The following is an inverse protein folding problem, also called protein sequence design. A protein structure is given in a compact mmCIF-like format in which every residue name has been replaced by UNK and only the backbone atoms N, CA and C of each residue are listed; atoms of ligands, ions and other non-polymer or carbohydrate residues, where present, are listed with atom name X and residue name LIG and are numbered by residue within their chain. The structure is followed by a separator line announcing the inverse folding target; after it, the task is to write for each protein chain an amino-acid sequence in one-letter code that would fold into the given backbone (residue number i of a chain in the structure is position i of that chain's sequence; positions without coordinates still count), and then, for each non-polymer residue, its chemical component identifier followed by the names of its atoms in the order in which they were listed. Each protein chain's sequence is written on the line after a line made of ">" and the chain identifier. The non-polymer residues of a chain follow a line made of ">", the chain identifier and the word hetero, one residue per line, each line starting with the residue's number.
data_IF_368152181504
#
_entry.id   IF_368152181504
#
_cell.length_a   1.000
_cell.length_b   1.000
_cell.length_c   1.000
_cell.angle_alpha   90.00
_cell.angle_beta   90.00
_cell.angle_gamma   90.00
#
_symmetry.space_group_name_H-M   'P 1'
#
loop_
_entity.id
_entity.type
_entity.pdbx_description
1 polymer ?
#
# COMPACT_ATOMS: atom_id res chain seq x y z
N UNK A 1 -1.16 -3.37 -10.15
CA UNK A 1 0.31 -3.10 -10.05
C UNK A 1 0.84 -3.36 -9.04
N UNK A 2 2.16 -3.87 -8.80
CA UNK A 2 2.82 -4.61 -7.52
C UNK A 2 3.31 -3.42 -6.65
N UNK A 3 3.49 -3.74 -5.26
CA UNK A 3 4.01 -2.17 -4.09
C UNK A 3 5.29 -1.77 -4.87
N UNK A 4 6.26 -2.76 -5.08
CA UNK A 4 7.15 -1.91 -5.17
C UNK A 4 7.38 -1.72 -6.47
N UNK A 5 6.78 -2.03 -7.48
CA UNK A 5 7.01 -1.60 -9.19
C UNK A 5 6.18 0.02 -8.69
N UNK A 6 5.23 0.47 -8.43
CA UNK A 6 4.84 1.39 -8.31
C UNK A 6 5.19 2.76 -7.28
N UNK A 7 6.26 2.27 -6.36
CA UNK A 7 7.17 3.41 -5.77
C UNK A 7 7.97 3.89 -6.49
N UNK A 8 9.02 2.35 -7.84
CA UNK A 8 9.79 3.01 -8.60
C UNK A 8 8.99 3.56 -9.94
N UNK A 9 7.80 3.39 -10.14
CA UNK A 9 6.81 4.44 -11.48
C UNK A 9 7.01 5.19 -10.91
N UNK A 10 6.30 5.85 -9.72
CA UNK A 10 6.19 7.06 -8.88
C UNK A 10 7.42 8.01 -8.22
N UNK A 11 8.30 7.80 -8.35
CA UNK A 11 9.54 8.05 -7.60
C UNK A 11 9.07 8.36 -6.38
N UNK A 12 8.74 7.46 -5.74
CA UNK A 12 7.99 7.15 -4.22
C UNK A 12 9.09 6.47 -3.59
N UNK A 13 9.62 6.93 -2.24
CA UNK A 13 10.23 6.25 -1.07
C UNK A 13 8.84 4.57 -0.79
N UNK A 14 9.91 3.67 -1.01
CA UNK A 14 9.23 2.37 -0.22
C UNK A 14 10.71 1.96 0.99
N UNK A 15 9.43 1.96 2.25
CA UNK A 15 10.74 0.83 3.06
C UNK A 15 9.65 -0.14 3.28
N UNK A 16 10.69 -1.44 3.90
CA UNK A 16 9.95 -2.60 3.88
C UNK A 16 10.65 -2.92 5.43
N UNK A 17 9.45 -3.52 6.23
CA UNK A 17 10.16 -4.08 7.33
C UNK A 17 9.70 -5.54 7.38
N UNK A 18 10.58 -6.61 8.08
CA UNK A 18 9.99 -7.99 7.82
C UNK A 18 10.18 -8.38 9.32
N UNK A 19 9.16 -8.38 10.24
CA UNK A 19 8.65 -9.27 11.52
C UNK A 19 8.71 -10.26 11.61
N UNK A 20 8.93 -10.73 10.89
CA UNK A 20 8.54 -12.33 10.66
C UNK A 20 7.15 -12.71 9.83
N UNK A 21 6.46 -12.77 10.61
CA UNK A 21 5.04 -13.28 10.40
C UNK A 21 4.04 -11.91 10.16
N UNK A 22 4.60 -10.78 9.93
CA UNK A 22 4.26 -9.54 9.70
C UNK A 22 5.15 -8.99 8.78
N UNK A 23 5.12 -8.41 7.80
CA UNK A 23 5.70 -8.04 6.81
C UNK A 23 4.85 -6.41 6.72
N UNK A 24 5.91 -5.28 6.69
CA UNK A 24 5.35 -3.85 6.70
C UNK A 24 6.09 -3.32 5.46
N UNK A 25 5.45 -2.49 4.95
CA UNK A 25 5.46 -1.89 3.78
C UNK A 25 5.09 -0.14 4.07
N UNK A 26 6.09 0.47 3.97
CA UNK A 26 5.40 2.52 3.93
C UNK A 26 5.91 3.11 2.88
N UNK A 27 5.21 3.67 2.42
CA UNK A 27 4.99 4.23 1.17
C UNK A 27 4.84 5.96 1.12
N UNK A 28 5.40 6.70 0.53
CA UNK A 28 5.65 8.27 0.31
C UNK A 28 4.26 8.11 -0.39
N UNK A 29 2.99 8.91 -0.62
CA UNK A 29 2.69 9.07 -1.58
C UNK A 29 2.66 10.46 -2.57
N UNK A 30 2.94 10.99 -1.44
CA UNK A 30 3.73 12.34 -2.01
C UNK A 30 2.34 13.77 -1.80
N UNK A 31 1.07 12.86 -1.47
CA UNK A 31 0.38 13.85 -1.08
C UNK A 31 -0.62 13.13 -0.01
N UNK A 32 -1.38 14.00 0.46
CA UNK A 32 -2.51 13.52 2.11
C UNK A 32 -3.87 13.37 1.63
N UNK A 33 -3.92 13.59 0.46
CA UNK A 33 -5.79 13.36 -0.01
C UNK A 33 -5.59 12.45 -0.47
N UNK A 34 -5.38 11.25 0.15
CA UNK A 34 -6.04 9.35 -0.29
C UNK A 34 -6.58 8.94 0.63
N UNK A 35 -7.29 8.17 0.19
CA UNK A 35 -8.11 7.13 0.98
C UNK A 35 -7.45 5.63 0.27
N UNK A 36 -7.50 4.97 1.39
CA UNK A 36 -7.55 3.27 0.58
C UNK A 36 -8.24 2.38 1.49
N UNK A 37 -8.65 1.48 0.34
CA UNK A 37 -9.35 0.62 0.64
C UNK A 37 -8.93 -1.13 0.03
N UNK A 38 -9.03 -2.40 1.02
CA UNK A 38 -8.31 -3.50 0.70
C UNK A 38 -9.88 -4.56 0.10
N UNK A 39 -10.15 -4.74 -0.81
CA UNK A 39 -10.90 -5.90 -1.42
C UNK A 39 -9.75 -6.88 -2.00
N UNK A 40 -10.23 -8.60 -1.42
CA UNK A 40 -9.15 -9.60 -1.77
C UNK A 40 -8.12 -9.39 -1.85
N UNK A 41 -7.60 -10.02 -3.14
CA UNK A 41 -5.97 -9.37 -2.96
C UNK A 41 -5.39 -8.42 -3.97
N UNK A 42 -5.97 -7.11 -3.75
CA UNK A 42 -5.90 -6.01 -4.03
C UNK A 42 -6.10 -4.76 -3.44
N UNK A 43 -4.76 -3.77 -2.77
CA UNK A 43 -5.70 -2.57 -2.23
C UNK A 43 -5.51 -1.04 -3.36
N UNK A 44 -6.60 -0.05 -3.19
CA UNK A 44 -7.05 0.60 -4.05
C UNK A 44 -6.60 1.60 -2.73
N UNK A 45 -6.06 2.59 -3.70
CA UNK A 45 -5.00 3.62 -2.86
C UNK A 45 -6.53 4.85 -4.18
N UNK A 46 -7.46 5.58 -3.49
CA UNK A 46 -7.88 6.83 -4.56
C UNK A 46 -7.44 7.87 -3.75
N UNK A 47 -7.29 9.04 -4.83
CA UNK A 47 -7.34 10.22 -4.87
C UNK A 47 -8.77 11.47 -5.19
N UNK A 48 -8.85 12.76 -3.84
CA UNK A 48 -9.57 13.41 -4.42
C UNK A 48 -10.22 13.79 -5.66
N UNK A 49 -8.98 13.97 -6.28
CA UNK A 49 -8.90 14.34 -7.60
C UNK A 49 -9.50 12.95 -9.11
N UNK A 50 -9.70 12.04 -8.01
CA UNK A 50 -10.22 10.80 -9.14
C UNK A 50 -9.30 9.90 -9.77
N UNK A 51 -8.06 10.46 -9.57
CA UNK A 51 -7.25 9.20 -9.93
C UNK A 51 -7.01 7.82 -8.62
N UNK A 52 -6.81 7.30 -9.22
CA UNK A 52 -6.72 5.62 -8.28
C UNK A 52 -5.46 4.73 -8.92
N UNK A 53 -5.25 3.86 -7.63
CA UNK A 53 -3.57 3.26 -8.06
C UNK A 53 -4.40 1.82 -7.44
N UNK A 54 -4.31 0.85 -8.10
CA UNK A 54 -4.65 -0.48 -7.80
C UNK A 54 -3.20 -1.41 -7.09
N UNK A 55 -2.98 -1.59 -6.14
CA UNK A 55 -2.20 -2.27 -5.54
C UNK A 55 -2.47 -3.84 -5.52
N UNK A 56 -1.70 -4.45 -6.02
CA UNK A 56 -1.53 -5.91 -5.88
C UNK A 56 -1.17 -6.12 -4.96
N UNK A 57 -1.78 -6.76 -3.54
CA UNK A 57 -1.23 -7.48 -2.54
C UNK A 57 -1.17 -8.93 -2.41
N UNK A 58 -0.11 -9.93 -1.49
CA UNK A 58 -0.20 -11.19 -1.37
C UNK A 58 -1.64 -12.23 -1.33
N UNK A 59 -2.25 -12.85 -2.15
CA UNK A 59 -3.13 -13.55 -2.07
C UNK A 59 -2.90 -14.41 -0.56
N UNK A 60 -3.95 -14.79 0.22
CA UNK A 60 -4.22 -15.78 1.15
C UNK A 60 -3.88 -15.21 2.01
N UNK A 61 -3.06 -13.91 2.78
CA UNK A 61 -2.42 -12.96 3.43
C UNK A 61 -3.59 -12.38 4.66
N UNK A 62 -3.56 -11.81 5.50
CA UNK A 62 -4.30 -11.30 5.77
C UNK A 62 -3.84 -9.46 5.91
N UNK A 63 -4.60 -8.95 5.20
CA UNK A 63 -3.79 -7.13 4.93
C UNK A 63 -4.97 -6.12 5.28
N UNK A 64 -3.80 -5.78 6.43
CA UNK A 64 -4.76 -4.24 6.14
C UNK A 64 -3.49 -3.35 6.12
N UNK A 65 -4.56 -1.81 5.73
CA UNK A 65 -4.01 -0.80 5.31
C UNK A 65 -4.34 0.40 5.24
N UNK A 66 -3.34 1.23 5.53
CA UNK A 66 -4.18 2.62 6.82
C UNK A 66 -3.34 4.19 5.95
N UNK A 67 -4.26 4.94 5.73
CA UNK A 67 -2.83 6.37 5.31
C UNK A 67 -2.55 7.08 6.34
N UNK A 68 -1.85 7.63 6.58
CA UNK A 68 -1.62 8.55 8.13
C UNK A 68 -0.28 9.50 7.02
N UNK A 69 -0.80 10.58 6.79
CA UNK A 69 -0.15 11.71 7.07
C UNK A 69 0.63 12.00 5.10
N UNK A 70 -0.43 11.52 4.57
CA UNK A 70 0.37 11.20 3.01
C UNK A 70 1.29 9.55 3.17
N UNK A 71 1.80 8.68 3.90
CA UNK A 71 1.99 7.56 3.94
C UNK A 71 1.24 6.62 4.04
N UNK A 72 0.79 5.79 2.99
CA UNK A 72 0.41 4.27 2.63
C UNK A 72 1.52 3.36 3.81
N UNK A 73 0.43 2.66 4.70
CA UNK A 73 1.00 1.80 5.28
C UNK A 73 0.33 0.36 4.85
N UNK A 74 1.06 -0.64 4.44
CA UNK A 74 0.21 -1.66 4.23
C UNK A 74 1.06 -3.22 5.37
N UNK A 75 0.26 -3.63 5.88
CA UNK A 75 0.95 -4.83 6.74
C UNK A 75 0.26 -5.89 6.32
N UNK A 76 1.24 -6.94 5.74
CA UNK A 76 0.65 -8.32 5.71
C UNK A 76 1.05 -9.03 6.44
N UNK A 77 0.09 -10.09 6.97
CA UNK A 77 0.47 -11.23 8.00
C UNK A 77 0.36 -12.85 7.25
N UNK A 78 1.14 -13.75 7.48
CA UNK A 78 0.82 -14.91 7.16
C UNK A 78 -0.33 -15.75 7.66
N UNK A 79 -0.89 -16.25 6.92
CA UNK A 79 -2.22 -16.87 7.44
C UNK A 79 -2.29 -18.00 8.08
#
# INVERSE_FOLDING_TARGET
>A
MNLTQFARQSDRFVREYDYGETRVFAVDLGRSDATVDVVDDTAIVAFEDGDQIDLSVPSGAEVDAFIRNGILTIEVTEA
#
